data_IF_886232694102
#
_entry.id   IF_886232694102
#
_cell.length_a   1.000
_cell.length_b   1.000
_cell.length_c   1.000
_cell.angle_alpha   90.00
_cell.angle_beta   90.00
_cell.angle_gamma   90.00
#
_symmetry.space_group_name_H-M   'P 1'
#
loop_
_entity.id
_entity.type
_entity.pdbx_description
1 polymer ?
#
# COMPACT_ATOMS: atom_id res chain seq x y z
N UNK A 1 9.49 -10.53 -4.96
CA UNK A 1 10.25 -9.78 -5.39
C UNK A 1 11.51 -9.30 -4.83
N UNK A 2 12.75 -8.98 -5.52
CA UNK A 2 13.80 -7.92 -4.90
C UNK A 2 13.47 -7.18 -3.98
N UNK A 3 13.87 -7.41 -2.16
CA UNK A 3 13.88 -6.17 -1.46
C UNK A 3 12.56 -5.92 -0.93
N UNK A 4 11.71 -7.03 -1.05
CA UNK A 4 10.25 -7.13 0.29
C UNK A 4 10.78 -7.32 1.04
N UNK A 5 11.07 -8.19 1.78
CA UNK A 5 11.21 -8.97 2.96
C UNK A 5 12.54 -8.10 3.97
N UNK A 6 13.34 -7.65 2.89
CA UNK A 6 14.36 -7.11 3.58
C UNK A 6 13.81 -5.66 4.23
N UNK A 7 12.58 -4.89 3.50
CA UNK A 7 12.27 -3.14 3.05
C UNK A 7 11.45 -3.88 4.46
N UNK A 8 10.15 -5.16 4.51
CA UNK A 8 9.22 -5.18 5.52
C UNK A 8 10.08 -5.79 7.16
N UNK A 9 11.01 -6.23 6.98
CA UNK A 9 11.60 -6.11 8.00
C UNK A 9 12.08 -5.03 8.73
N UNK A 10 13.20 -4.43 7.98
CA UNK A 10 13.43 -3.09 8.46
C UNK A 10 12.58 -2.12 9.14
N UNK A 11 11.15 -2.26 8.37
CA UNK A 11 9.86 -0.94 8.90
C UNK A 11 9.46 -1.64 10.06
N UNK A 12 9.48 -3.16 10.29
CA UNK A 12 8.85 -3.50 11.30
C UNK A 12 10.00 -3.48 12.85
N UNK A 13 10.69 -3.73 12.48
CA UNK A 13 11.72 -3.80 13.45
C UNK A 13 12.45 -2.42 13.74
N UNK A 14 12.04 -1.25 13.47
CA UNK A 14 11.92 0.23 13.57
C UNK A 14 10.63 0.39 14.63
N UNK A 15 9.81 -0.16 14.82
CA UNK A 15 8.65 0.12 15.39
C UNK A 15 8.02 1.39 15.84
N UNK A 16 8.09 2.03 14.52
CA UNK A 16 7.30 3.22 14.24
C UNK A 16 6.51 3.24 13.40
N UNK A 17 6.09 1.77 12.87
CA UNK A 17 4.74 2.45 12.12
C UNK A 17 3.78 0.84 12.46
N UNK A 18 2.63 0.73 12.30
CA UNK A 18 1.75 0.10 12.26
C UNK A 18 1.71 -0.67 10.77
N UNK A 19 1.64 -2.00 10.45
CA UNK A 19 2.04 -2.88 8.70
C UNK A 19 0.68 -2.97 8.75
N UNK A 20 0.22 -2.90 7.76
CA UNK A 20 -1.24 -3.27 7.26
C UNK A 20 -0.78 -3.69 5.77
N UNK A 21 -1.48 -5.02 5.65
CA UNK A 21 -1.34 -5.38 4.13
C UNK A 21 -2.91 -5.24 3.50
N UNK A 22 -3.10 -4.75 2.38
CA UNK A 22 -4.37 -4.62 2.17
C UNK A 22 -4.10 -4.93 0.39
N UNK A 23 -5.08 -5.68 -0.06
CA UNK A 23 -5.32 -6.78 -1.13
C UNK A 23 -6.33 -6.62 -1.61
N UNK A 24 -6.91 -6.87 -2.71
CA UNK A 24 -8.18 -6.76 -3.70
C UNK A 24 -8.26 -8.37 -4.06
N UNK A 25 -9.40 -8.72 -3.64
CA UNK A 25 -10.02 -10.20 -4.31
C UNK A 25 -10.74 -11.02 -3.76
N UNK A 26 -10.82 -11.91 -4.10
CA UNK A 26 -11.56 -12.80 -3.32
C UNK A 26 -11.31 -13.79 -1.95
N UNK A 27 -11.64 -13.53 -1.37
CA UNK A 27 -11.40 -13.87 0.08
C UNK A 27 -10.39 -14.87 0.23
N UNK A 28 -11.20 -16.74 -0.51
CA UNK A 28 -10.40 -17.62 -0.09
C UNK A 28 -9.09 -17.41 -1.15
N UNK A 29 -9.30 -16.90 -2.14
CA UNK A 29 -7.94 -17.04 -2.65
C UNK A 29 -7.17 -16.13 -2.73
N UNK A 30 -7.51 -15.20 -2.10
CA UNK A 30 -6.43 -13.68 -1.44
C UNK A 30 -5.49 -14.57 -0.24
N UNK A 31 -6.12 -15.21 0.51
CA UNK A 31 -6.02 -16.10 2.11
C UNK A 31 -4.88 -16.61 1.80
N UNK A 32 -5.46 -18.19 0.31
CA UNK A 32 -4.25 -18.58 0.55
C UNK A 32 -3.09 -18.25 -0.56
N UNK A 33 -2.83 -16.73 -1.17
CA UNK A 33 -1.88 -16.33 -1.87
C UNK A 33 -1.17 -15.49 -0.43
N UNK A 34 -1.33 -15.09 0.40
CA UNK A 34 -1.25 -15.22 1.32
C UNK A 34 -0.27 -15.42 2.24
N UNK A 35 -0.62 -16.67 2.61
CA UNK A 35 -0.24 -18.35 3.24
C UNK A 35 0.98 -18.46 2.53
N UNK A 36 1.22 -18.57 1.15
CA UNK A 36 1.88 -18.95 0.10
C UNK A 36 2.94 -17.91 0.06
N UNK A 37 2.97 -16.64 0.46
CA UNK A 37 4.07 -16.08 0.50
C UNK A 37 4.85 -15.76 1.76
N UNK A 38 4.45 -16.19 2.62
CA UNK A 38 5.02 -15.97 3.82
C UNK A 38 4.89 -14.53 4.57
N UNK A 39 4.22 -13.62 3.86
CA UNK A 39 4.78 -12.38 4.63
C UNK A 39 3.85 -12.14 5.40
N UNK A 40 2.81 -12.70 5.97
CA UNK A 40 1.66 -12.16 6.67
C UNK A 40 2.64 -11.68 8.30
N UNK A 41 3.47 -12.66 8.76
CA UNK A 41 4.02 -12.22 9.99
C UNK A 41 4.70 -10.67 9.94
N UNK A 42 4.58 -10.31 9.16
CA UNK A 42 5.48 -8.51 9.01
C UNK A 42 4.47 -7.60 9.33
N UNK A 43 2.88 -8.16 8.90
CA UNK A 43 1.68 -7.52 9.14
C UNK A 43 0.61 -7.27 10.30
N UNK A 44 0.42 -6.40 11.15
CA UNK A 44 -0.26 -6.53 11.95
C UNK A 44 -1.71 -6.42 11.72
N UNK A 45 -2.12 -5.91 10.66
CA UNK A 45 -3.77 -6.12 9.51
C UNK A 45 -3.02 -6.79 8.70
N UNK A 46 -3.92 -7.87 8.01
CA UNK A 46 -4.51 -7.98 6.68
C UNK A 46 -6.00 -7.85 6.89
N UNK A 47 -6.16 -7.24 5.73
CA UNK A 47 -7.44 -6.71 5.27
C UNK A 47 -7.40 -7.57 3.55
N UNK A 48 -8.64 -7.79 3.20
CA UNK A 48 -8.66 -8.21 1.68
C UNK A 48 -10.43 -7.78 1.69
N UNK A 49 -10.10 -6.90 0.95
CA UNK A 49 -11.18 -6.18 0.42
C UNK A 49 -11.60 -6.63 -1.54
N UNK A 50 -12.76 -6.76 -1.30
CA UNK A 50 -13.84 -6.72 -2.75
C UNK A 50 -13.31 -4.93 -3.86
N UNK A 51 -13.21 -3.75 -3.50
CA UNK A 51 -12.78 -3.32 -4.50
C UNK A 51 -11.48 -1.81 -3.05
N UNK A 52 -11.29 -1.08 -3.96
CA UNK A 52 -10.13 -0.18 -3.48
C UNK A 52 -10.87 1.17 -3.80
N UNK A 53 -11.66 1.65 -2.98
CA UNK A 53 -12.42 3.07 -3.01
C UNK A 53 -11.89 3.90 -1.90
N UNK A 54 -12.07 4.93 -2.25
CA UNK A 54 -11.60 6.30 -1.18
C UNK A 54 -12.45 5.87 0.24
N UNK A 55 -13.47 4.86 0.44
CA UNK A 55 -14.59 4.78 1.23
C UNK A 55 -13.93 3.34 2.26
N UNK A 56 -12.75 2.56 1.58
CA UNK A 56 -12.15 1.66 2.11
C UNK A 56 -10.97 2.09 2.66
N UNK A 57 -10.18 3.01 2.10
CA UNK A 57 -9.41 4.01 2.85
C UNK A 57 -9.77 4.75 4.30
N UNK A 58 -10.83 4.99 3.79
CA UNK A 58 -11.01 5.56 4.99
C UNK A 58 -12.19 4.85 6.27
N UNK A 59 -12.42 3.83 6.03
CA UNK A 59 -12.28 2.62 7.06
C UNK A 59 -11.71 2.36 7.63
N UNK A 60 -10.65 2.05 6.71
CA UNK A 60 -9.51 1.31 7.44
C UNK A 60 -8.75 2.23 8.11
N UNK A 61 -8.61 3.93 8.01
CA UNK A 61 -8.52 4.81 9.32
C UNK A 61 -9.22 5.06 10.47
N UNK A 62 -10.36 4.69 10.17
CA UNK A 62 -10.99 4.27 11.19
C UNK A 62 -10.78 3.31 12.58
N UNK A 63 -10.69 2.05 11.66
CA UNK A 63 -10.65 0.90 12.08
C UNK A 63 -8.87 1.11 12.99
N UNK A 64 -7.86 1.54 12.35
CA UNK A 64 -6.72 1.68 12.93
C UNK A 64 -6.73 3.19 13.94
N UNK A 65 -7.59 3.58 14.23
CA UNK A 65 -7.06 5.13 14.96
C UNK A 65 -6.50 5.98 14.82
N UNK A 66 -6.48 6.03 13.31
CA UNK A 66 -5.80 7.55 12.62
C UNK A 66 -6.85 8.16 11.96
N UNK A 67 -6.05 9.85 11.64
CA UNK A 67 -6.44 10.45 10.48
C UNK A 67 -5.92 10.12 8.91
N UNK A 68 -6.86 10.44 8.21
CA UNK A 68 -6.62 10.09 7.24
C UNK A 68 -4.68 10.63 6.49
N UNK A 69 -4.13 11.80 6.95
CA UNK A 69 -3.04 11.98 7.10
C UNK A 69 -2.08 11.58 7.93
N UNK A 70 -2.45 10.30 8.77
CA UNK A 70 -1.46 9.37 9.08
C UNK A 70 -1.25 8.10 8.42
N UNK A 71 -1.75 8.32 7.16
CA UNK A 71 -2.17 6.96 6.20
C UNK A 71 -1.29 7.09 5.33
N UNK A 72 -0.45 6.01 4.54
CA UNK A 72 0.54 6.26 3.56
C UNK A 72 0.52 4.81 3.00
N UNK A 73 -0.22 4.81 1.67
CA UNK A 73 -0.23 3.58 0.83
C UNK A 73 0.89 3.52 -0.17
N UNK A 74 1.74 2.13 -0.22
CA UNK A 74 2.32 2.24 -0.79
C UNK A 74 2.23 0.91 -2.22
N UNK A 75 1.96 0.97 -3.27
CA UNK A 75 1.26 0.06 -4.15
C UNK A 75 1.38 0.72 -5.57
N UNK A 76 1.29 -0.29 -6.78
CA UNK A 76 1.79 -0.50 -7.45
C UNK A 76 0.84 0.05 -8.84
N UNK A 77 -0.72 0.58 -8.21
CA UNK A 77 -1.80 1.07 -9.54
C UNK A 77 -2.28 2.25 -8.24
N UNK A 78 -2.09 3.36 -9.54
CA UNK A 78 -2.48 4.60 -9.22
C UNK A 78 -3.74 4.78 -9.24
N UNK A 79 -4.66 3.84 -9.81
CA UNK A 79 -6.25 4.25 -9.39
C UNK A 79 -6.47 3.64 -8.31
N UNK A 80 -6.14 2.44 -8.15
CA UNK A 80 -6.76 1.56 -7.14
C UNK A 80 -5.67 2.14 -5.72
N UNK A 81 -4.54 2.33 -5.84
CA UNK A 81 -3.70 2.53 -4.58
C UNK A 81 -3.72 3.72 -4.12
N UNK A 82 -3.38 4.85 -4.84
CA UNK A 82 -2.82 5.76 -4.84
C UNK A 82 -4.33 7.24 -4.85
N UNK A 83 -4.79 6.87 -5.95
CA UNK A 83 -6.12 8.45 -5.96
C UNK A 83 -6.46 8.15 -4.86
N UNK A 84 -7.65 6.79 -4.40
CA UNK A 84 -8.28 6.81 -3.20
C UNK A 84 -7.55 7.38 -2.26
N UNK A 85 -6.17 7.54 -2.05
CA UNK A 85 -6.03 7.44 -0.37
C UNK A 85 -5.55 8.88 -1.04
N UNK A 86 -5.01 9.39 -1.55
CA UNK A 86 -4.63 11.18 -1.70
C UNK A 86 -6.10 11.99 -1.95
N UNK A 87 -7.28 11.01 -2.17
CA UNK A 87 -8.93 11.55 -1.95
C UNK A 87 -8.49 11.97 -0.86
N UNK A 88 -8.75 11.39 0.59
CA UNK A 88 -9.14 11.05 1.50
C UNK A 88 -8.37 12.12 2.40
N UNK A 89 -7.41 12.37 1.57
CA UNK A 89 -6.39 13.18 2.61
C UNK A 89 -5.23 12.53 2.82
N UNK A 90 -4.69 10.97 2.82
CA UNK A 90 -3.58 10.17 2.44
C UNK A 90 -2.94 10.89 2.25
N UNK A 91 -1.45 9.88 2.25
CA UNK A 91 -0.14 9.53 1.15
C UNK A 91 0.07 8.58 0.73
N UNK A 92 0.74 8.45 -0.30
CA UNK A 92 1.40 7.86 -1.33
C UNK A 92 2.37 7.63 -1.87
N UNK A 93 2.98 6.42 -1.58
CA UNK A 93 4.77 6.04 -2.83
C UNK A 93 3.89 5.15 -3.87
N UNK A 94 3.90 5.86 -4.90
CA UNK A 94 4.02 4.75 -6.16
C UNK A 94 4.64 4.23 -6.69
N UNK A 95 5.01 2.83 -7.00
CA UNK A 95 5.79 1.82 -7.12
C UNK A 95 5.53 1.47 -8.67
N UNK A 96 5.32 1.91 -10.00
CA UNK A 96 4.83 1.41 -11.28
C UNK A 96 5.07 0.29 -11.52
N UNK A 97 4.43 -0.71 -11.90
CA UNK A 97 4.75 -2.18 -12.51
C UNK A 97 5.26 -1.81 -13.96
N UNK A 98 6.92 -2.50 -14.17
CA UNK A 98 7.39 -3.03 -15.53
C UNK A 98 6.27 -2.79 -16.43
N UNK A 99 5.45 -3.26 -16.13
CA UNK A 99 4.24 -3.21 -17.45
C UNK A 99 2.95 -2.49 -16.81
N UNK A 100 3.29 -1.39 -17.31
CA UNK A 100 1.97 -0.67 -17.02
C UNK A 100 1.22 -0.12 -17.99
N UNK A 101 -0.25 -0.77 -17.78
CA UNK A 101 -1.09 -0.64 -19.15
C UNK A 101 -1.24 1.14 -19.73
N UNK A 102 -1.40 1.27 -20.54
CA UNK A 102 -1.73 2.37 -21.02
C UNK A 102 -2.69 2.79 -20.74
N UNK A 103 -3.99 2.36 -20.56
CA UNK A 103 -4.88 2.76 -19.47
C UNK A 103 -5.23 2.98 -17.78
N UNK A 104 -4.20 2.57 -17.53
CA UNK A 104 -3.76 2.84 -16.09
C UNK A 104 -3.45 4.27 -16.35
N UNK A 105 -2.09 4.56 -17.09
CA UNK A 105 -0.98 6.15 -17.31
C UNK A 105 -1.70 7.03 -17.51
N UNK A 106 -2.89 7.05 -18.13
CA UNK A 106 -3.71 7.92 -18.98
C UNK A 106 -4.17 9.32 -17.13
N UNK A 107 -4.31 8.37 -15.88
CA UNK A 107 -5.31 9.07 -14.63
C UNK A 107 -4.02 9.55 -14.01
N UNK A 108 -2.69 9.84 -14.35
CA UNK A 108 -1.87 9.71 -12.99
C UNK A 108 -1.48 11.14 -13.46
N UNK A 109 -1.38 12.16 -11.90
CA UNK A 109 -1.05 13.29 -11.48
C UNK A 109 -0.37 13.05 -10.46
N UNK A 110 0.25 14.62 -10.01
CA UNK A 110 1.22 15.06 -9.08
C UNK A 110 0.41 14.99 -8.17
N UNK A 111 1.11 15.45 -7.03
CA UNK A 111 0.41 15.64 -5.51
C UNK A 111 1.20 16.00 -4.91
N UNK A 112 1.51 16.85 -3.78
CA UNK A 112 1.91 16.78 -2.71
C UNK A 112 2.61 15.86 -1.77
N UNK A 113 1.64 15.27 -1.34
CA UNK A 113 1.88 13.72 -0.66
C UNK A 113 1.83 12.66 -1.69
N UNK A 114 2.53 12.75 -2.58
CA UNK A 114 2.91 11.89 -3.33
C UNK A 114 4.13 11.68 -3.58
N UNK A 115 4.75 10.54 -3.65
CA UNK A 115 6.28 10.36 -4.22
C UNK A 115 6.29 9.09 -4.62
N UNK A 116 6.92 9.30 -6.31
CA UNK A 116 7.26 8.19 -6.82
C UNK A 116 8.44 7.16 -6.35
N UNK A 117 8.56 5.79 -6.80
CA UNK A 117 9.64 5.40 -6.64
C UNK A 117 9.96 3.61 -7.55
N UNK A 118 11.28 3.64 -7.80
CA UNK A 118 11.17 2.95 -8.94
C UNK A 118 11.11 1.22 -8.70
N UNK A 119 11.38 1.31 -6.44
CA UNK A 119 12.02 0.31 -6.33
C UNK A 119 11.10 0.09 -4.86
N UNK A 120 10.81 -0.90 -4.51
CA UNK A 120 10.57 -0.99 -2.47
C UNK A 120 11.07 -0.74 -1.96
N UNK A 121 12.87 -0.71 -2.05
CA UNK A 121 13.40 -0.28 -1.54
C UNK A 121 13.65 1.17 -1.14
N UNK A 122 13.23 2.10 -1.77
CA UNK A 122 13.20 3.00 -1.62
C UNK A 122 12.28 3.14 -0.54
N UNK A 123 11.15 2.78 -0.11
CA UNK A 123 10.38 2.83 0.96
C UNK A 123 11.07 3.03 1.85
N UNK A 124 11.94 2.13 2.56
CA UNK A 124 12.95 2.11 4.10
C UNK A 124 13.42 3.48 3.69
N UNK A 125 14.37 3.23 2.34
CA UNK A 125 15.40 5.03 2.30
C UNK A 125 14.39 6.12 3.08
N UNK A 126 13.14 6.58 2.18
CA UNK A 126 12.26 7.23 2.59
C UNK A 126 11.72 7.35 3.98
N UNK A 127 11.18 6.43 4.89
CA UNK A 127 10.36 6.25 6.27
C UNK A 127 12.00 6.23 7.11
N UNK A 128 12.98 5.42 7.13
CA UNK A 128 13.61 5.49 8.25
C UNK A 128 15.32 6.25 7.78
#
# INVERSE_FOLDING_TARGET
LPGVVDTLTRLRESGRYKMVLLTKGELLGQELKIDRSGLRPYFDLVDIVSEKVPEVYSDLCARLGVTPSGLLMVGNSFKSDIDPVLRIGGRGIYIPAEQTWQHEIVDEYEHPSLLRADDIRTVAEVLL
#
